data_IF_240864645697
#
_entry.id   IF_240864645697
#
_cell.length_a   1.000
_cell.length_b   1.000
_cell.length_c   1.000
_cell.angle_alpha   90.00
_cell.angle_beta   90.00
_cell.angle_gamma   90.00
#
_symmetry.space_group_name_H-M   'P 1'
#
loop_
_entity.id
_entity.type
_entity.pdbx_description
1 polymer ?
#
# COMPACT_ATOMS: atom_id res chain seq x y z
N UNK A 1 -104.64 15.04 -1.21
CA UNK A 1 -104.15 15.91 -2.55
C UNK A 1 -102.83 14.95 -2.70
N UNK A 2 -102.74 14.32 -3.45
CA UNK A 2 -102.23 14.25 -5.18
C UNK A 2 -100.88 14.15 -5.09
N UNK A 3 -100.07 12.82 -5.19
CA UNK A 3 -99.12 12.50 -6.46
C UNK A 3 -97.42 12.56 -6.54
N UNK A 4 -97.16 11.80 -6.07
CA UNK A 4 -96.38 10.39 -6.35
C UNK A 4 -95.36 11.01 -7.33
N UNK A 5 -93.88 11.05 -7.71
CA UNK A 5 -92.84 9.88 -8.57
C UNK A 5 -92.17 9.48 -7.71
N UNK A 6 -92.12 8.33 -8.09
CA UNK A 6 -90.65 7.23 -7.53
C UNK A 6 -89.98 6.93 -9.34
N UNK A 7 -88.87 6.17 -9.38
CA UNK A 7 -87.16 6.02 -8.64
C UNK A 7 -86.65 5.83 -10.53
N UNK A 8 -85.18 6.31 -10.32
CA UNK A 8 -84.79 4.82 -11.03
C UNK A 8 -83.16 4.93 -9.86
N UNK A 9 -83.61 3.42 -9.81
CA UNK A 9 -82.64 2.74 -9.01
C UNK A 9 -81.61 1.93 -9.99
N UNK A 10 -79.78 1.55 -9.53
CA UNK A 10 -78.89 0.75 -10.35
C UNK A 10 -77.91 0.72 -9.04
N UNK A 11 -78.34 0.14 -8.16
CA UNK A 11 -77.72 -0.93 -7.91
C UNK A 11 -76.32 -1.48 -7.76
N UNK A 12 -75.53 -2.36 -6.68
CA UNK A 12 -74.75 -3.47 -6.94
C UNK A 12 -73.17 -3.25 -7.02
N UNK A 13 -72.21 -3.45 -6.12
CA UNK A 13 -70.87 -3.21 -6.35
C UNK A 13 -70.41 -3.78 -4.73
N UNK A 14 -70.39 -4.42 -4.09
CA UNK A 14 -69.32 -5.01 -2.80
C UNK A 14 -68.16 -5.02 -2.95
N UNK A 15 -67.53 -4.53 -2.27
CA UNK A 15 -65.78 -4.65 -2.51
C UNK A 15 -64.96 -3.95 -1.24
N UNK A 16 -64.78 -5.33 -0.27
CA UNK A 16 -64.08 -5.10 0.95
C UNK A 16 -62.81 -4.92 1.02
N UNK A 17 -62.01 -4.52 0.88
CA UNK A 17 -60.55 -5.20 1.42
C UNK A 17 -59.78 -3.81 2.56
N UNK A 18 -59.44 -4.13 3.50
CA UNK A 18 -58.55 -3.07 4.69
C UNK A 18 -57.59 -3.84 4.54
N UNK A 19 -56.86 -2.93 5.86
CA UNK A 19 -55.63 -3.40 6.24
C UNK A 19 -54.54 -2.60 5.51
N UNK A 20 -53.74 -1.28 6.43
CA UNK A 20 -52.61 -1.04 6.80
C UNK A 20 -51.67 -0.65 5.84
N UNK A 21 -50.96 0.43 5.73
CA UNK A 21 -50.12 1.11 5.22
C UNK A 21 -50.00 1.78 6.02
N UNK A 22 -48.30 1.44 6.86
CA UNK A 22 -47.57 1.82 7.77
C UNK A 22 -46.71 2.84 6.67
N UNK A 23 -46.86 4.18 6.82
CA UNK A 23 -46.04 5.27 6.07
C UNK A 23 -44.49 4.83 6.45
N UNK A 24 -44.00 3.92 6.05
CA UNK A 24 -42.45 3.80 5.54
C UNK A 24 -41.69 5.01 4.85
N UNK A 25 -41.58 5.83 5.97
CA UNK A 25 -40.76 6.83 5.09
C UNK A 25 -39.10 6.20 5.24
N UNK A 26 -39.48 5.24 3.86
CA UNK A 26 -38.26 5.05 3.18
C UNK A 26 -37.06 6.25 3.43
N UNK A 27 -36.67 6.84 4.27
CA UNK A 27 -35.76 7.76 4.05
C UNK A 27 -34.93 6.92 3.11
N UNK A 28 -34.58 6.79 1.61
CA UNK A 28 -33.75 6.45 1.16
C UNK A 28 -32.42 7.36 1.48
N UNK A 29 -32.05 6.91 2.38
CA UNK A 29 -30.41 6.62 2.88
C UNK A 29 -29.55 6.36 1.44
N UNK A 30 -28.63 7.52 0.86
CA UNK A 30 -27.85 7.37 -0.12
C UNK A 30 -27.04 5.77 -0.08
N UNK A 31 -26.85 4.49 -0.37
CA UNK A 31 -26.02 3.70 -0.26
C UNK A 31 -24.47 4.49 -0.38
N UNK A 32 -24.49 4.70 0.85
CA UNK A 32 -23.16 5.10 1.27
C UNK A 32 -21.96 3.62 0.95
N UNK A 33 -21.88 4.10 -0.21
CA UNK A 33 -20.37 2.41 -0.55
C UNK A 33 -19.49 2.40 -0.04
N UNK A 34 -19.76 3.34 1.56
CA UNK A 34 -19.11 3.17 2.50
C UNK A 34 -19.47 2.68 3.97
N UNK A 35 -19.06 1.41 4.22
CA UNK A 35 -19.56 0.35 5.51
C UNK A 35 -18.87 0.83 6.65
N UNK A 36 -20.13 1.28 7.38
CA UNK A 36 -19.87 1.96 8.74
C UNK A 36 -19.67 0.82 9.96
N UNK A 37 -18.70 1.18 10.83
CA UNK A 37 -18.54 0.21 11.72
C UNK A 37 -18.28 0.79 13.14
N UNK A 38 -18.27 0.18 14.29
CA UNK A 38 -17.83 0.21 15.74
C UNK A 38 -16.81 0.24 15.71
N UNK A 39 -15.98 -1.49 15.00
CA UNK A 39 -14.73 -2.00 15.09
C UNK A 39 -14.50 -2.68 14.16
N UNK A 40 -13.45 -2.87 13.64
CA UNK A 40 -12.26 -3.70 12.53
C UNK A 40 -13.28 -5.21 12.37
N UNK A 41 -14.22 -5.79 13.06
CA UNK A 41 -15.02 -7.04 12.93
C UNK A 41 -16.08 -7.14 12.38
N UNK A 42 -17.16 -5.55 12.35
CA UNK A 42 -18.05 -5.05 11.60
C UNK A 42 -17.59 -4.80 10.16
N UNK A 43 -16.80 -4.52 9.62
CA UNK A 43 -15.93 -4.74 8.00
C UNK A 43 -16.09 -5.68 7.34
N UNK A 44 -16.53 -5.94 6.59
CA UNK A 44 -16.30 -6.84 5.34
C UNK A 44 -14.22 -7.31 4.73
N UNK A 45 -14.44 -8.36 4.71
CA UNK A 45 -13.17 -9.16 4.14
C UNK A 45 -12.61 -8.09 2.90
N UNK A 46 -11.36 -7.62 3.21
CA UNK A 46 -10.89 -6.73 1.80
C UNK A 46 -10.69 -7.30 0.33
N UNK A 47 -10.99 -8.78 0.37
CA UNK A 47 -10.97 -10.29 -0.95
C UNK A 47 -9.29 -9.70 -1.19
N UNK A 48 -8.33 -9.19 -0.75
CA UNK A 48 -6.83 -9.17 -0.96
C UNK A 48 -6.00 -9.01 0.45
N UNK A 49 -5.35 -10.37 0.76
CA UNK A 49 -4.82 -10.96 1.60
C UNK A 49 -3.21 -9.59 1.88
N UNK A 50 -2.90 -8.63 1.22
CA UNK A 50 -1.80 -7.54 1.51
C UNK A 50 -2.91 -6.52 2.35
N UNK A 51 -3.93 -6.35 2.81
CA UNK A 51 -5.01 -5.52 3.10
C UNK A 51 -5.45 -6.47 4.94
N UNK A 52 -5.86 -5.52 5.50
CA UNK A 52 -6.51 -5.40 6.40
C UNK A 52 -7.85 -4.65 6.42
N UNK A 53 -9.75 -5.35 6.77
CA UNK A 53 -9.74 -3.98 6.85
C UNK A 53 -10.30 -3.66 8.65
N UNK A 54 -9.94 -2.33 8.27
CA UNK A 54 -9.93 -1.40 9.61
C UNK A 54 -10.87 -0.57 10.31
N UNK A 55 -11.35 -0.05 10.91
CA UNK A 55 -12.10 0.86 10.99
C UNK A 55 -11.63 2.08 11.85
N UNK A 56 -11.55 3.38 10.63
CA UNK A 56 -11.17 4.45 10.39
C UNK A 56 -12.03 5.74 10.98
N UNK A 57 -11.77 6.74 11.77
CA UNK A 57 -12.55 7.98 11.48
C UNK A 57 -12.05 8.55 9.66
N UNK A 58 -13.22 8.66 9.16
CA UNK A 58 -12.90 9.73 7.53
C UNK A 58 -11.86 11.20 7.80
N UNK A 59 -10.70 10.91 7.46
CA UNK A 59 -9.94 11.85 7.48
C UNK A 59 -10.34 13.20 6.67
N UNK A 60 -10.97 12.78 5.80
CA UNK A 60 -11.47 13.72 4.66
C UNK A 60 -12.96 14.54 5.39
N UNK A 61 -13.03 14.08 6.85
CA UNK A 61 -13.96 14.66 7.45
C UNK A 61 -13.39 15.19 8.95
N UNK A 62 -12.35 15.93 9.18
CA UNK A 62 -12.02 16.45 10.57
C UNK A 62 -12.42 17.31 10.99
N UNK A 63 -13.42 17.91 10.67
CA UNK A 63 -14.35 19.18 10.94
C UNK A 63 -15.14 18.61 12.05
N UNK A 64 -15.80 17.69 11.82
CA UNK A 64 -16.56 16.48 12.54
C UNK A 64 -15.90 16.10 13.87
N UNK A 65 -16.57 16.36 15.21
CA UNK A 65 -16.55 16.07 16.23
C UNK A 65 -16.69 14.18 16.18
N UNK A 66 -15.42 13.34 16.70
CA UNK A 66 -15.78 12.17 17.00
C UNK A 66 -16.52 11.30 17.66
N UNK A 67 -16.91 12.24 18.27
CA UNK A 67 -18.06 11.60 18.90
C UNK A 67 -19.72 11.86 18.77
N UNK A 68 -19.49 12.09 17.14
CA UNK A 68 -20.76 12.93 16.78
C UNK A 68 -20.89 12.07 14.62
N UNK A 69 -19.69 11.81 14.24
CA UNK A 69 -19.78 10.62 13.30
C UNK A 69 -18.99 9.21 13.53
N UNK A 70 -19.86 8.50 12.13
CA UNK A 70 -19.58 7.09 12.47
C UNK A 70 -18.45 6.63 12.10
N UNK A 71 -17.36 5.69 12.08
CA UNK A 71 -16.04 5.43 11.67
C UNK A 71 -16.48 4.43 10.78
N UNK A 72 -15.70 4.57 9.40
CA UNK A 72 -15.59 3.62 8.15
C UNK A 72 -14.86 2.71 8.31
N UNK A 73 -15.25 1.47 7.40
CA UNK A 73 -14.43 0.18 7.07
C UNK A 73 -13.69 0.95 5.97
N UNK A 74 -12.11 0.87 6.19
CA UNK A 74 -11.00 1.18 4.88
C UNK A 74 -10.10 -0.02 4.94
N UNK A 75 -9.75 -0.48 3.52
CA UNK A 75 -8.48 -1.25 3.66
C UNK A 75 -7.06 -0.71 4.13
N UNK A 76 -6.54 -1.48 4.84
CA UNK A 76 -5.42 -1.15 5.03
C UNK A 76 -4.36 -1.66 5.44
N UNK A 77 -2.86 -1.36 4.97
CA UNK A 77 -1.84 -2.64 5.02
C UNK A 77 -1.80 -3.44 5.66
N UNK A 78 -1.40 -4.93 5.69
CA UNK A 78 -1.09 -5.91 6.90
C UNK A 78 0.49 -5.52 7.93
N UNK A 79 -0.09 -4.89 8.79
CA UNK A 79 1.46 -4.61 9.14
C UNK A 79 2.73 -5.22 9.78
N UNK A 80 2.07 -6.64 9.79
CA UNK A 80 2.81 -7.96 10.15
C UNK A 80 3.63 -8.54 9.07
N UNK A 81 3.93 -8.03 7.60
CA UNK A 81 4.59 -8.73 6.88
C UNK A 81 6.11 -8.70 7.27
N UNK A 82 6.99 -9.56 7.72
CA UNK A 82 8.13 -9.67 8.36
C UNK A 82 8.92 -9.83 6.51
N UNK A 83 9.54 -8.79 6.88
CA UNK A 83 10.48 -8.66 6.12
C UNK A 83 11.78 -9.41 6.26
N UNK A 84 12.46 -9.69 7.20
CA UNK A 84 13.50 -10.43 7.05
C UNK A 84 13.79 -11.92 6.81
N UNK A 85 14.68 -11.70 5.54
CA UNK A 85 14.70 -13.27 5.14
C UNK A 85 15.59 -14.49 6.01
N UNK A 86 15.92 -13.66 6.86
CA UNK A 86 16.60 -14.75 7.78
C UNK A 86 15.71 -15.67 8.88
N UNK A 87 14.62 -15.17 8.83
CA UNK A 87 13.65 -15.69 9.69
C UNK A 87 12.68 -16.68 9.17
N UNK A 88 13.15 -17.30 7.82
CA UNK A 88 12.62 -17.96 6.83
C UNK A 88 13.52 -19.12 7.33
N UNK A 89 12.59 -20.17 7.91
CA UNK A 89 13.08 -21.31 8.08
C UNK A 89 13.93 -22.47 7.17
N UNK A 90 13.30 -22.17 5.89
CA UNK A 90 13.44 -23.14 4.78
C UNK A 90 14.49 -22.37 3.83
N UNK A 91 15.40 -23.45 4.05
CA UNK A 91 16.48 -22.11 3.72
C UNK A 91 16.82 -22.47 1.75
N UNK A 92 15.73 -23.43 1.21
CA UNK A 92 15.90 -23.35 -0.45
C UNK A 92 14.26 -22.27 -0.55
N UNK A 93 13.98 -21.53 0.35
CA UNK A 93 12.84 -20.56 0.21
C UNK A 93 13.38 -19.88 -1.24
N UNK A 94 12.53 -19.06 -2.28
CA UNK A 94 13.23 -18.41 -3.16
C UNK A 94 13.46 -16.88 -2.42
N UNK A 95 13.08 -16.43 -1.47
CA UNK A 95 13.56 -14.92 -0.68
C UNK A 95 14.49 -15.48 -0.08
N UNK A 96 15.32 -16.27 0.65
CA UNK A 96 16.00 -16.18 1.28
C UNK A 96 17.05 -17.23 0.20
N UNK A 97 16.61 -17.62 -0.50
CA UNK A 97 17.55 -18.08 -1.68
C UNK A 97 18.38 -16.33 -2.00
N UNK A 98 17.38 -15.65 -2.44
CA UNK A 98 17.59 -14.67 -3.16
C UNK A 98 18.65 -13.67 -2.32
N UNK A 99 18.18 -13.65 -1.33
CA UNK A 99 18.98 -13.05 -0.11
C UNK A 99 20.31 -13.23 0.08
N UNK A 100 20.58 -14.82 0.47
CA UNK A 100 21.67 -15.29 0.42
C UNK A 100 22.59 -14.64 -0.46
N UNK A 101 22.23 -15.01 -1.71
CA UNK A 101 23.28 -14.42 -3.26
C UNK A 101 23.84 -13.42 -2.86
N UNK A 102 22.33 -12.38 -2.77
CA UNK A 102 22.61 -10.73 -3.20
C UNK A 102 23.14 -9.94 -1.89
N UNK A 103 22.72 -10.69 -0.68
CA UNK A 103 23.54 -9.50 0.40
C UNK A 103 25.11 -9.88 1.08
N UNK A 104 25.48 -10.26 -0.48
CA UNK A 104 26.92 -10.74 -0.24
C UNK A 104 27.55 -9.18 -0.26
N UNK A 105 28.54 -8.96 0.93
CA UNK A 105 29.20 -7.54 0.81
C UNK A 105 30.36 -7.11 -0.23
N UNK A 106 30.58 -8.39 -1.04
CA UNK A 106 31.49 -7.90 -2.33
C UNK A 106 30.74 -7.44 -3.46
N UNK A 107 29.29 -6.95 -3.08
CA UNK A 107 28.82 -6.60 -4.23
C UNK A 107 28.37 -4.65 -3.72
N UNK A 108 28.52 -4.66 -2.46
CA UNK A 108 28.32 -3.25 -1.84
C UNK A 108 29.53 -2.25 -2.20
N UNK A 109 30.01 -2.23 -3.72
CA UNK A 109 31.45 -1.41 -3.81
C UNK A 109 30.94 -0.16 -3.93
N UNK A 110 31.95 0.29 -3.26
CA UNK A 110 31.68 2.09 -3.35
C UNK A 110 32.25 2.49 -4.59
N UNK A 111 31.90 3.68 -4.45
CA UNK A 111 32.05 4.84 -6.18
C UNK A 111 33.32 5.21 -6.38
N UNK A 112 34.53 4.47 -6.27
CA UNK A 112 35.72 4.97 -6.16
C UNK A 112 36.01 5.33 -7.93
N UNK A 113 35.21 4.47 -8.92
CA UNK A 113 35.35 4.41 -10.56
C UNK A 113 34.44 5.29 -11.15
N UNK A 114 33.08 5.96 -10.20
CA UNK A 114 32.20 6.68 -10.73
C UNK A 114 31.93 7.72 -10.17
N UNK A 115 32.67 8.66 -8.80
CA UNK A 115 32.72 9.91 -8.36
C UNK A 115 31.48 10.64 -9.08
N UNK A 116 30.45 11.21 -8.58
CA UNK A 116 29.36 12.27 -9.28
C UNK A 116 28.42 12.04 -9.83
N UNK A 117 28.57 10.20 -9.92
CA UNK A 117 26.75 9.37 -10.91
C UNK A 117 25.83 8.95 -9.83
N UNK A 118 24.72 8.48 -10.49
CA UNK A 118 23.92 8.84 -9.27
C UNK A 118 24.22 8.17 -8.23
N UNK A 119 23.73 8.33 -6.97
CA UNK A 119 23.96 7.19 -5.85
C UNK A 119 25.49 7.29 -5.26
N UNK A 120 26.60 7.98 -6.08
CA UNK A 120 27.47 8.31 -5.14
C UNK A 120 27.97 9.06 -4.99
N UNK A 121 28.87 9.98 -4.06
CA UNK A 121 29.05 10.89 -3.66
C UNK A 121 29.99 12.27 -4.89
N UNK A 122 29.91 13.38 -4.70
CA UNK A 122 30.86 14.03 -5.55
C UNK A 122 32.04 14.60 -5.23
N UNK A 123 33.02 13.92 -6.21
CA UNK A 123 34.65 14.28 -6.18
C UNK A 123 34.79 16.28 -6.12
N UNK A 124 34.16 16.10 -7.39
CA UNK A 124 34.24 17.44 -7.90
C UNK A 124 32.93 17.98 -8.34
N UNK A 125 32.03 17.46 -8.09
CA UNK A 125 30.57 17.88 -8.51
C UNK A 125 29.53 16.74 -8.94
N UNK A 126 28.43 16.85 -8.74
CA UNK A 126 27.71 15.86 -9.55
C UNK A 126 27.85 15.90 -10.76
N UNK A 127 27.28 14.93 -11.50
CA UNK A 127 27.11 14.39 -13.12
C UNK A 127 25.88 15.44 -13.38
N UNK A 128 25.84 15.94 -14.39
CA UNK A 128 24.79 16.98 -15.34
C UNK A 128 24.10 16.14 -15.25
N UNK A 129 22.64 17.40 -14.64
CA UNK A 129 21.45 16.58 -14.47
C UNK A 129 20.93 16.36 -13.02
N UNK A 130 21.96 16.22 -12.06
CA UNK A 130 21.99 15.15 -10.95
C UNK A 130 22.86 16.48 -9.77
N UNK A 131 22.13 16.50 -8.60
CA UNK A 131 22.47 17.45 -7.42
C UNK A 131 22.59 16.45 -6.15
N UNK A 132 23.26 17.02 -5.55
CA UNK A 132 23.91 16.57 -3.86
C UNK A 132 22.46 16.45 -2.88
N UNK A 133 22.07 15.21 -2.76
CA UNK A 133 20.90 15.18 -1.97
C UNK A 133 21.36 15.61 -0.51
N UNK A 134 20.50 15.24 0.52
CA UNK A 134 20.81 15.60 2.44
C UNK A 134 21.84 14.40 2.67
N UNK A 135 21.96 13.41 1.66
CA UNK A 135 23.16 12.25 2.52
C UNK A 135 24.16 12.53 1.24
N UNK A 136 24.36 13.80 0.87
CA UNK A 136 25.79 14.19 0.36
C UNK A 136 26.35 12.65 -0.76
N UNK A 137 25.22 12.80 -1.44
CA UNK A 137 25.29 11.66 -2.62
C UNK A 137 24.48 12.53 -3.63
N UNK A 138 24.97 12.16 -4.73
CA UNK A 138 24.67 12.80 -6.14
C UNK A 138 23.21 11.95 -6.45
N UNK A 139 22.06 12.58 -6.92
CA UNK A 139 21.18 12.55 -7.18
C UNK A 139 20.35 13.38 -8.09
N UNK A 140 18.90 12.48 -8.79
CA UNK A 140 18.18 13.33 -9.43
C UNK A 140 17.30 14.45 -8.65
N UNK A 141 16.83 15.43 -9.12
CA UNK A 141 15.42 16.38 -8.61
C UNK A 141 14.25 15.79 -8.91
N UNK A 142 14.02 14.57 -9.21
CA UNK A 142 12.51 14.41 -9.54
C UNK A 142 11.72 13.55 -8.11
N UNK A 143 10.73 14.10 -8.24
CA UNK A 143 9.96 13.68 -6.74
C UNK A 143 9.86 12.89 -6.91
N UNK A 144 9.54 12.16 -8.30
CA UNK A 144 8.79 10.42 -8.11
C UNK A 144 9.84 9.48 -8.28
N UNK A 145 11.18 10.36 -8.38
CA UNK A 145 12.16 9.26 -7.93
C UNK A 145 12.61 9.03 -6.18
N UNK A 146 12.98 7.73 -6.14
CA UNK A 146 13.29 7.34 -4.36
C UNK A 146 14.36 8.00 -4.50
N UNK A 147 14.64 8.82 -3.21
CA UNK A 147 15.97 9.28 -2.92
C UNK A 147 16.93 8.19 -3.17
N UNK A 148 18.19 8.33 -3.65
CA UNK A 148 19.67 7.51 -3.92
C UNK A 148 19.77 7.54 -2.34
N UNK A 149 20.51 6.14 -2.11
CA UNK A 149 21.23 5.83 -1.09
C UNK A 149 22.60 4.88 -1.02
N UNK A 150 23.45 4.61 -0.69
CA UNK A 150 24.48 4.04 -0.38
C UNK A 150 24.14 2.90 1.19
N UNK A 151 24.88 1.80 0.68
CA UNK A 151 24.99 0.86 2.07
C UNK A 151 26.32 1.56 2.67
N UNK A 152 26.38 2.23 4.01
CA UNK A 152 27.27 2.72 4.77
C UNK A 152 27.81 2.16 5.97
N UNK A 153 27.16 0.65 6.05
CA UNK A 153 27.50 -0.67 7.08
C UNK A 153 26.98 -1.75 7.13
N UNK A 154 27.54 -2.99 7.39
CA UNK A 154 27.61 -4.43 6.79
C UNK A 154 26.10 -4.32 7.05
N UNK A 155 25.07 -3.54 8.43
CA UNK A 155 23.49 -3.82 8.26
C UNK A 155 22.81 -3.68 7.00
N UNK A 156 23.07 -2.65 6.34
CA UNK A 156 22.64 -2.24 5.26
C UNK A 156 23.22 -3.18 3.96
N UNK A 157 23.66 -4.05 4.27
CA UNK A 157 23.46 -5.24 3.47
C UNK A 157 22.34 -6.40 3.25
N UNK A 158 22.04 -6.49 1.95
CA UNK A 158 20.94 -6.85 1.54
C UNK A 158 19.50 -6.08 2.05
N UNK A 159 19.98 -4.81 2.29
CA UNK A 159 18.34 -3.76 2.57
C UNK A 159 18.04 -3.64 1.19
N UNK A 160 18.54 -3.58 -0.27
CA UNK A 160 17.93 -3.60 -1.53
C UNK A 160 17.03 -4.99 -1.92
N UNK A 161 17.64 -5.91 -1.22
CA UNK A 161 17.01 -7.07 -1.32
C UNK A 161 15.45 -7.56 -0.53
N UNK A 162 15.36 -7.13 0.48
CA UNK A 162 14.62 -6.74 1.98
C UNK A 162 13.59 -5.68 1.42
N UNK A 163 13.90 -4.24 0.85
CA UNK A 163 13.27 -3.44 0.41
C UNK A 163 12.26 -4.11 -0.95
N UNK A 164 12.86 -4.87 -1.70
CA UNK A 164 12.31 -5.12 -3.06
C UNK A 164 11.56 -6.54 -2.86
N UNK A 165 11.52 -7.28 -1.69
CA UNK A 165 10.46 -8.18 -1.04
C UNK A 165 9.37 -7.33 -0.86
N UNK A 166 9.22 -6.20 -0.20
CA UNK A 166 8.28 -5.37 0.31
C UNK A 166 7.61 -4.93 -0.58
N UNK A 167 7.88 -4.55 -1.79
CA UNK A 167 7.72 -3.53 -2.99
C UNK A 167 7.17 -4.42 -3.83
N UNK A 168 7.38 -5.90 -4.32
CA UNK A 168 6.73 -6.73 -4.69
C UNK A 168 5.50 -7.52 -4.16
N UNK A 169 5.22 -7.46 -2.79
CA UNK A 169 4.22 -7.87 -1.84
C UNK A 169 3.11 -7.08 -1.83
N UNK A 170 3.33 -5.75 -2.03
CA UNK A 170 2.28 -4.73 -2.18
C UNK A 170 1.94 -4.09 -3.49
N UNK A 171 2.93 -5.16 -4.13
CA UNK A 171 2.67 -3.92 -5.72
C UNK A 171 2.88 -2.21 -5.79
N UNK A 172 4.32 -1.65 -4.91
CA UNK A 172 3.99 -0.81 -5.03
C UNK A 172 5.47 -0.27 -4.13
N UNK A 173 6.45 0.32 -5.00
CA UNK A 173 7.55 0.62 -4.67
C UNK A 173 7.97 1.85 -3.55
N UNK A 174 6.73 2.39 -3.06
CA UNK A 174 6.92 2.92 -1.33
C UNK A 174 6.92 1.93 0.16
N UNK A 175 6.88 0.32 -0.32
CA UNK A 175 6.98 0.26 0.94
C UNK A 175 7.93 -0.67 0.63
N UNK A 176 8.83 -0.39 1.56
CA UNK A 176 10.10 -0.86 2.23
C UNK A 176 10.38 -1.35 3.62
N UNK A 177 11.49 -2.15 3.89
CA UNK A 177 11.53 -3.27 5.08
C UNK A 177 12.33 -1.94 5.91
N UNK A 178 11.48 -1.91 7.03
CA UNK A 178 12.12 -1.40 8.05
C UNK A 178 12.53 -2.68 9.00
N UNK A 179 14.51 -2.36 9.17
CA UNK A 179 14.90 -2.93 9.76
C UNK A 179 14.96 -3.13 10.98
N UNK A 180 14.43 -2.26 11.66
CA UNK A 180 14.51 -2.09 13.16
C UNK A 180 12.91 -3.16 13.41
N UNK A 181 12.32 -3.09 13.16
CA UNK A 181 11.16 -3.59 13.58
C UNK A 181 10.73 -4.54 13.06
N UNK A 182 11.53 -5.21 11.77
CA UNK A 182 12.11 -6.61 11.22
C UNK A 182 10.18 -6.38 9.58
N UNK A 183 9.58 -5.51 9.82
CA UNK A 183 8.21 -5.42 9.52
C UNK A 183 8.28 -4.65 7.41
N UNK A 184 7.53 -4.99 7.07
CA UNK A 184 7.46 -4.41 5.66
C UNK A 184 6.21 -2.76 6.12
N UNK A 185 7.11 -1.67 6.17
CA UNK A 185 6.42 -0.42 6.21
C UNK A 185 6.42 0.00 5.08
N UNK A 186 4.80 1.12 4.99
CA UNK A 186 4.90 2.36 3.64
C UNK A 186 6.31 2.90 4.34
N UNK A 187 7.03 3.56 3.42
CA UNK A 187 8.18 4.08 3.42
C UNK A 187 8.13 5.42 4.12
N UNK A 188 8.27 6.61 4.72
CA UNK A 188 8.03 8.09 5.25
C UNK A 188 9.01 8.71 4.99
N UNK A 189 8.79 9.83 4.58
CA UNK A 189 9.96 10.80 3.73
C UNK A 189 10.67 11.24 5.45
N UNK A 190 11.87 11.72 5.46
CA UNK A 190 12.60 12.08 6.11
C UNK A 190 12.90 11.18 7.53
N UNK A 191 12.80 9.93 7.32
CA UNK A 191 13.19 8.96 8.05
C UNK A 191 14.34 8.54 7.39
N UNK A 192 15.51 7.67 7.95
CA UNK A 192 16.69 6.81 6.91
C UNK A 192 16.16 5.67 6.56
N UNK A 193 16.67 5.27 5.38
CA UNK A 193 16.91 4.25 4.46
C UNK A 193 17.53 3.01 5.24
N UNK A 194 16.54 2.02 5.59
CA UNK A 194 17.18 0.94 6.49
C UNK A 194 15.79 1.16 7.71
N UNK A 195 15.59 2.25 8.02
CA UNK A 195 14.59 2.22 9.10
C UNK A 195 13.27 3.24 8.86
N UNK A 196 12.73 2.52 7.39
CA UNK A 196 11.54 2.77 7.29
C UNK A 196 11.98 4.30 6.11
N UNK A 197 12.43 4.40 6.27
CA UNK A 197 13.02 5.85 5.01
C UNK A 197 12.71 5.63 3.76
N UNK A 198 11.77 6.36 3.36
CA UNK A 198 11.94 6.34 1.90
C UNK A 198 13.74 6.19 1.22
N UNK A 199 13.80 5.24 0.28
CA UNK A 199 14.95 5.51 -0.89
C UNK A 199 15.28 4.46 -1.54
N UNK A 200 16.38 4.31 -2.23
CA UNK A 200 16.85 3.16 -3.07
C UNK A 200 18.07 3.00 -3.52
N UNK A 201 18.56 1.65 -2.83
CA UNK A 201 19.75 1.69 -2.61
C UNK A 201 20.47 1.93 -4.13
N UNK A 202 21.96 2.14 -4.11
CA UNK A 202 22.80 2.74 -5.64
C UNK A 202 24.08 1.89 -5.08
N UNK A 203 24.66 1.14 -6.04
CA UNK A 203 25.88 0.43 -6.33
C UNK A 203 26.85 1.09 -6.98
N UNK A 204 28.42 1.63 -6.86
CA UNK A 204 28.77 1.83 -7.93
C UNK A 204 28.06 2.89 -9.21
N UNK A 205 27.12 3.79 -8.61
CA UNK A 205 26.06 4.77 -9.58
C UNK A 205 25.26 4.44 -10.55
N UNK A 206 24.76 2.75 -9.83
CA UNK A 206 23.58 2.52 -10.88
C UNK A 206 22.96 2.04 -9.41
N UNK A 207 20.79 2.00 -10.15
CA UNK A 207 20.53 1.22 -8.85
C UNK A 207 20.71 -0.12 -8.63
N UNK A 208 20.52 -0.45 -7.44
CA UNK A 208 20.69 -1.81 -7.13
C UNK A 208 19.74 -2.67 -8.13
N UNK A 209 20.54 -3.75 -8.73
CA UNK A 209 19.86 -4.70 -9.90
C UNK A 209 18.87 -5.79 -9.02
N UNK A 210 18.88 -5.77 -7.54
CA UNK A 210 17.95 -6.27 -6.61
C UNK A 210 16.44 -5.68 -7.11
N UNK A 211 16.36 -4.40 -7.71
CA UNK A 211 14.98 -4.13 -7.92
C UNK A 211 14.26 -4.07 -8.80
N UNK A 212 13.25 -4.14 -9.17
CA UNK A 212 12.70 -3.82 -10.70
C UNK A 212 12.43 -3.04 -10.75
N UNK A 213 12.13 -2.63 -11.87
CA UNK A 213 11.58 -1.37 -12.00
C UNK A 213 9.97 -1.23 -11.92
N UNK A 214 9.43 -0.08 -12.34
CA UNK A 214 7.95 0.37 -11.45
C UNK A 214 7.12 -0.54 -12.48
N UNK A 215 7.19 -0.41 -13.97
CA UNK A 215 6.78 -1.11 -15.17
C UNK A 215 6.48 -2.41 -14.57
N UNK A 216 7.57 -3.17 -14.31
CA UNK A 216 7.65 -4.51 -14.35
C UNK A 216 7.25 -4.92 -13.15
N UNK A 217 7.47 -4.10 -11.96
CA UNK A 217 6.71 -4.54 -10.87
C UNK A 217 4.73 -4.63 -10.76
N UNK A 218 4.52 -3.46 -11.52
CA UNK A 218 2.86 -3.52 -11.46
C UNK A 218 2.72 -4.87 -12.66
N UNK A 219 3.37 -5.05 -13.52
CA UNK A 219 2.98 -6.11 -14.66
C UNK A 219 3.19 -7.87 -13.89
N UNK A 220 4.04 -7.41 -12.95
CA UNK A 220 4.53 -8.98 -12.21
C UNK A 220 3.46 -8.97 -10.79
N UNK A 221 2.99 -8.45 -10.67
CA UNK A 221 1.87 -7.92 -9.59
C UNK A 221 1.40 -9.47 -9.35
N UNK A 222 1.07 -10.15 -8.70
CA UNK A 222 0.70 -11.29 -8.04
C UNK A 222 -0.94 -10.24 -7.90
N UNK A 223 -2.19 -11.20 -8.34
CA UNK A 223 -2.98 -10.44 -7.37
C UNK A 223 -3.45 -10.93 -5.91
N UNK A 224 -5.04 -10.55 -5.64
CA UNK A 224 -4.97 -10.36 -4.85
C UNK A 224 -4.48 -11.43 -3.35
N UNK A 225 -4.12 -12.57 -3.91
CA UNK A 225 -3.55 -13.43 -2.78
C UNK A 225 -2.04 -13.88 -3.43
N UNK A 226 -1.40 -13.03 -2.98
CA UNK A 226 0.27 -13.11 -2.92
C UNK A 226 0.06 -13.66 -1.31
N UNK A 227 1.54 -14.97 -1.91
CA UNK A 227 2.30 -15.39 -1.02
C UNK A 227 4.11 -14.77 -0.72
N UNK A 228 4.54 -15.26 0.44
CA UNK A 228 5.55 -14.89 -0.02
C UNK A 228 6.98 -15.14 -0.42
N UNK A 229 6.41 -16.34 -1.21
CA UNK A 229 7.40 -16.86 -2.43
C UNK A 229 6.55 -16.89 -3.99
N UNK A 230 5.75 -15.62 -3.89
CA UNK A 230 5.70 -15.01 -5.23
C UNK A 230 6.12 -13.76 -5.22
N UNK A 231 6.83 -13.18 -4.48
CA UNK A 231 7.52 -12.34 -4.76
C UNK A 231 8.52 -12.30 -5.71
N UNK A 232 8.87 -11.09 -6.76
CA UNK A 232 9.36 -11.10 -7.67
C UNK A 232 10.80 -9.81 -7.71
N UNK A 233 11.63 -10.38 -7.72
CA UNK A 233 13.30 -9.70 -7.83
C UNK A 233 13.70 -9.44 -8.96
N UNK A 234 14.43 -8.60 -8.86
CA UNK A 234 15.41 -7.46 -10.25
C UNK A 234 16.27 -8.78 -10.82
N UNK A 235 17.09 -8.52 -12.22
CA UNK A 235 17.68 -10.13 -12.62
C UNK A 235 19.24 -9.01 -12.50
N UNK A 236 19.98 -9.53 -11.52
CA UNK A 236 21.25 -9.29 -11.05
C UNK A 236 22.41 -10.20 -11.99
N UNK A 237 22.95 -9.79 -12.94
CA UNK A 237 24.06 -10.59 -13.62
C UNK A 237 25.41 -11.28 -13.23
#
# INVERSE_FOLDING_TARGET
>A
MTTQRIPAAFALGLGALGLLGTSCTAIFAPRDDVQRCGTADDCDPTGDNRYVPVCKFDDENLDLDSSQVDKICVADFKPNVACDARNIANPNDPYRMQYDVLADPSRYVGCADTPGAQGCPAAAGCAAGLQANSRGLCDDTDPSTPPAFMAESEEMFGQDVRDQFCRSFFCDSRFVCDGDSGFCVQCKDGDEPGEGGCGQLYIAGAPSCAYQDAGTLDSACPGSDVEVGDVAFGACP
#
